data_IF_807800485170
#
_entry.id   IF_807800485170
#
_cell.length_a   1.000
_cell.length_b   1.000
_cell.length_c   1.000
_cell.angle_alpha   90.00
_cell.angle_beta   90.00
_cell.angle_gamma   90.00
#
_symmetry.space_group_name_H-M   'P 1'
#
loop_
_entity.id
_entity.type
_entity.pdbx_description
1 polymer ?
#
# COMPACT_ATOMS: atom_id res chain seq x y z
N UNK A 1 19.62 -35.65 115.80
CA UNK A 1 18.05 -34.44 115.86
C UNK A 1 18.56 -33.39 114.72
N UNK A 2 17.31 -32.83 114.80
CA UNK A 2 17.04 -31.87 114.12
C UNK A 2 18.58 -30.93 113.34
N UNK A 3 18.46 -30.39 112.07
CA UNK A 3 17.30 -29.65 110.95
C UNK A 3 18.17 -29.24 109.65
N UNK A 4 17.40 -29.31 108.52
CA UNK A 4 17.74 -28.13 107.31
C UNK A 4 19.23 -28.40 106.60
N UNK A 5 19.45 -28.40 105.16
CA UNK A 5 18.46 -27.44 104.09
C UNK A 5 19.15 -28.14 102.36
N UNK A 6 18.40 -28.53 102.25
CA UNK A 6 18.03 -28.42 100.25
C UNK A 6 18.98 -28.42 99.77
N UNK A 7 18.65 -29.24 98.51
CA UNK A 7 19.22 -28.73 96.95
C UNK A 7 20.40 -30.03 96.85
N UNK A 8 20.49 -30.68 95.83
CA UNK A 8 20.02 -30.98 94.66
C UNK A 8 20.04 -32.37 94.09
N UNK A 9 19.62 -32.88 92.82
CA UNK A 9 20.11 -34.04 92.03
C UNK A 9 18.74 -35.29 92.22
N UNK A 10 18.24 -35.79 91.40
CA UNK A 10 17.63 -37.37 90.87
C UNK A 10 16.38 -37.82 91.36
N UNK A 11 15.00 -37.54 90.65
CA UNK A 11 14.44 -38.17 90.17
C UNK A 11 14.06 -38.67 88.83
N UNK A 12 14.04 -39.36 88.48
CA UNK A 12 13.82 -39.73 86.91
C UNK A 12 12.62 -40.60 86.85
N UNK A 13 12.03 -40.65 86.01
CA UNK A 13 11.27 -41.17 85.29
C UNK A 13 9.58 -41.25 85.59
N UNK A 14 8.55 -40.63 85.32
CA UNK A 14 7.30 -41.07 84.69
C UNK A 14 6.71 -39.82 83.38
N UNK A 15 6.87 -40.16 82.35
CA UNK A 15 5.56 -41.46 81.41
C UNK A 15 5.01 -41.23 80.98
N UNK A 16 5.23 -41.30 79.26
CA UNK A 16 4.16 -41.50 78.36
C UNK A 16 3.08 -40.02 78.22
N UNK A 17 3.10 -39.88 76.48
CA UNK A 17 1.66 -39.36 76.19
C UNK A 17 2.01 -38.49 75.58
N UNK A 18 2.19 -37.48 74.25
CA UNK A 18 2.55 -36.75 73.18
C UNK A 18 2.98 -36.50 72.14
N UNK A 19 2.61 -37.79 70.98
CA UNK A 19 2.39 -37.52 69.90
C UNK A 19 2.49 -36.44 69.04
N UNK A 20 2.89 -35.55 69.22
CA UNK A 20 2.83 -34.47 68.20
C UNK A 20 3.23 -35.15 66.82
N UNK A 21 2.22 -35.36 66.08
CA UNK A 21 2.72 -35.59 64.27
C UNK A 21 2.54 -34.24 63.61
N UNK A 22 3.91 -33.56 64.00
CA UNK A 22 4.51 -32.65 63.09
C UNK A 22 4.30 -33.02 61.47
N UNK A 23 3.18 -33.34 61.27
CA UNK A 23 3.63 -33.01 59.27
C UNK A 23 4.38 -32.53 59.15
N UNK A 24 4.86 -32.81 58.19
CA UNK A 24 6.28 -32.37 57.55
C UNK A 24 5.19 -31.73 56.43
N UNK A 25 5.15 -30.23 56.11
CA UNK A 25 4.53 -30.23 54.92
C UNK A 25 5.58 -29.94 53.98
N UNK A 26 5.89 -31.10 53.29
CA UNK A 26 6.76 -30.70 51.54
C UNK A 26 6.09 -29.57 51.44
N UNK A 27 7.05 -28.65 51.95
CA UNK A 27 7.02 -27.27 50.82
C UNK A 27 7.59 -28.21 49.01
N UNK A 28 6.36 -28.46 48.28
CA UNK A 28 6.45 -28.72 46.78
C UNK A 28 7.14 -27.34 46.69
N UNK A 29 8.41 -27.67 46.21
CA UNK A 29 9.31 -26.77 45.69
C UNK A 29 8.90 -26.60 44.50
N UNK A 30 7.69 -26.00 44.13
CA UNK A 30 7.31 -25.55 42.99
C UNK A 30 7.52 -25.20 41.58
N UNK A 31 9.02 -26.09 41.02
CA UNK A 31 9.81 -25.78 40.12
C UNK A 31 8.39 -26.05 39.25
N UNK A 32 7.49 -25.47 38.67
CA UNK A 32 7.08 -25.20 37.43
C UNK A 32 8.25 -25.94 36.85
N UNK A 33 7.78 -26.71 35.60
CA UNK A 33 8.60 -27.19 34.32
C UNK A 33 8.78 -26.44 33.43
N UNK A 34 9.90 -26.35 32.73
CA UNK A 34 10.31 -25.37 31.39
C UNK A 34 9.12 -25.63 31.08
N UNK A 35 8.76 -23.69 30.48
CA UNK A 35 7.77 -23.69 30.06
C UNK A 35 7.55 -25.17 28.42
N UNK A 36 6.55 -25.29 27.75
CA UNK A 36 6.24 -26.34 26.53
C UNK A 36 5.45 -25.52 25.64
N UNK A 37 5.23 -24.99 24.33
CA UNK A 37 4.20 -24.72 23.81
C UNK A 37 4.33 -26.08 22.42
N UNK A 38 2.89 -27.14 22.57
CA UNK A 38 2.50 -28.32 21.62
C UNK A 38 1.87 -27.44 20.47
N UNK A 39 1.00 -26.67 20.52
CA UNK A 39 0.49 -25.46 19.17
C UNK A 39 0.13 -24.09 19.65
N UNK A 40 -0.38 -23.86 18.68
CA UNK A 40 -1.24 -22.03 18.35
C UNK A 40 -2.62 -23.05 17.47
N UNK A 41 -3.35 -22.00 18.74
CA UNK A 41 -5.17 -22.44 17.80
C UNK A 41 -6.05 -21.11 17.55
N UNK A 42 -6.97 -21.36 16.81
CA UNK A 42 -7.95 -19.98 17.00
C UNK A 42 -8.63 -20.48 18.33
N UNK A 43 -9.09 -18.45 18.78
CA UNK A 43 -10.17 -18.57 20.09
C UNK A 43 -11.15 -19.16 19.75
N UNK A 44 -11.66 -19.03 18.66
CA UNK A 44 -12.74 -19.54 17.66
C UNK A 44 -13.19 -20.91 18.45
N UNK A 45 -14.38 -21.38 19.38
CA UNK A 45 -14.73 -22.33 19.96
C UNK A 45 -15.11 -23.50 18.48
N UNK A 46 -15.64 -22.81 17.87
CA UNK A 46 -16.26 -23.73 16.32
C UNK A 46 -14.89 -24.34 15.37
N UNK A 47 -14.01 -23.96 15.49
CA UNK A 47 -12.56 -24.24 14.63
C UNK A 47 -11.49 -24.29 15.28
N UNK A 48 -11.74 -24.67 16.92
CA UNK A 48 -10.75 -24.92 18.08
C UNK A 48 -10.04 -26.37 17.75
N UNK A 49 -10.16 -27.09 16.72
CA UNK A 49 -9.62 -28.21 15.87
C UNK A 49 -8.09 -27.70 14.94
N UNK A 50 -8.41 -26.72 14.33
CA UNK A 50 -7.83 -26.33 13.89
C UNK A 50 -6.52 -25.68 14.55
N UNK A 51 -5.16 -26.11 13.60
CA UNK A 51 -3.49 -25.96 14.07
C UNK A 51 -3.66 -24.44 13.56
N UNK A 52 -2.77 -23.19 13.67
CA UNK A 52 -2.24 -22.81 13.56
C UNK A 52 -0.84 -22.61 13.11
N UNK A 53 -0.33 -22.69 12.18
CA UNK A 53 1.39 -22.17 12.04
C UNK A 53 1.96 -20.68 11.78
N UNK A 54 0.39 -19.98 11.49
CA UNK A 54 1.06 -18.69 11.11
C UNK A 54 -0.27 -17.91 11.70
N UNK A 55 -0.18 -16.55 11.71
CA UNK A 55 -1.58 -15.98 11.65
C UNK A 55 -0.84 -14.05 11.08
N UNK A 56 -2.30 -12.83 11.19
CA UNK A 56 -1.91 -12.29 10.62
C UNK A 56 -1.85 -11.06 12.30
N UNK A 57 -0.94 -10.19 12.15
CA UNK A 57 -1.27 -8.71 12.51
C UNK A 57 -2.63 -8.75 13.55
N UNK A 58 -2.65 -8.42 14.64
CA UNK A 58 -3.49 -7.87 15.64
C UNK A 58 -4.81 -9.35 15.78
N UNK A 59 -4.00 -10.74 15.03
CA UNK A 59 -5.07 -11.68 15.43
C UNK A 59 -5.04 -12.19 16.92
N UNK A 60 -6.15 -12.60 17.03
CA UNK A 60 -6.03 -13.62 18.57
C UNK A 60 -5.84 -15.34 18.65
N UNK A 61 -4.88 -15.25 19.45
CA UNK A 61 -4.62 -16.68 18.93
C UNK A 61 -4.59 -17.56 20.45
N UNK A 62 -4.82 -18.79 20.63
CA UNK A 62 -4.92 -19.22 21.99
C UNK A 62 -3.44 -20.25 21.93
N UNK A 63 -2.35 -19.90 22.50
CA UNK A 63 -1.28 -20.91 22.79
C UNK A 63 -1.45 -21.85 23.82
N UNK A 64 -1.47 -23.39 23.11
CA UNK A 64 -1.79 -24.53 23.77
C UNK A 64 -0.15 -25.31 24.35
N UNK A 65 0.33 -25.37 25.73
CA UNK A 65 1.09 -26.19 26.36
C UNK A 65 1.23 -26.07 27.63
N UNK A 66 2.45 -26.36 28.30
CA UNK A 66 2.37 -26.99 29.89
C UNK A 66 3.24 -25.77 29.97
N UNK A 67 3.01 -25.66 31.55
CA UNK A 67 3.87 -25.03 32.57
C UNK A 67 3.91 -23.52 32.26
N UNK A 68 2.76 -23.41 31.58
CA UNK A 68 2.90 -21.41 31.06
C UNK A 68 2.07 -20.61 32.13
N UNK A 69 1.55 -21.01 33.24
CA UNK A 69 1.15 -20.33 34.41
C UNK A 69 2.06 -18.69 34.91
N UNK A 70 3.65 -19.21 34.42
CA UNK A 70 4.47 -17.99 35.28
C UNK A 70 5.00 -17.01 33.78
N UNK A 71 4.34 -17.95 32.64
CA UNK A 71 4.92 -16.63 31.28
C UNK A 71 4.66 -15.09 31.50
N UNK A 72 5.48 -14.44 31.48
CA UNK A 72 5.54 -12.84 31.77
C UNK A 72 5.63 -12.19 30.22
N UNK A 73 5.73 -12.90 29.80
CA UNK A 73 6.60 -12.29 27.80
C UNK A 73 5.98 -13.20 26.96
N UNK A 74 5.24 -12.97 25.77
CA UNK A 74 5.03 -13.45 24.92
C UNK A 74 5.48 -12.48 23.53
N UNK A 75 6.43 -13.09 22.39
CA UNK A 75 7.18 -12.55 21.20
C UNK A 75 6.90 -13.06 19.85
N UNK A 76 6.43 -12.74 19.29
CA UNK A 76 6.17 -13.18 17.72
C UNK A 76 7.48 -12.07 17.24
N UNK A 77 8.41 -12.74 16.75
CA UNK A 77 9.55 -12.24 16.43
C UNK A 77 10.26 -11.33 16.73
N UNK A 78 10.72 -10.10 16.98
CA UNK A 78 11.17 -8.96 17.76
C UNK A 78 10.00 -8.36 18.46
N UNK A 79 8.78 -8.62 18.14
CA UNK A 79 7.45 -7.99 18.53
C UNK A 79 6.78 -8.74 19.84
N UNK A 80 6.69 -7.47 21.14
CA UNK A 80 6.17 -8.32 22.40
C UNK A 80 4.73 -7.73 22.31
N UNK A 81 4.46 -8.87 22.78
CA UNK A 81 2.24 -8.85 22.63
C UNK A 81 2.46 -8.67 23.97
N UNK A 82 0.84 -7.97 24.42
CA UNK A 82 0.53 -7.19 25.47
C UNK A 82 -0.07 -8.46 26.23
N UNK A 83 0.09 -9.35 27.40
CA UNK A 83 -0.59 -10.04 28.34
C UNK A 83 -1.42 -9.70 29.03
N UNK A 84 -2.45 -10.36 29.01
CA UNK A 84 -3.80 -10.02 30.13
C UNK A 84 -3.47 -11.67 31.11
N UNK A 85 -3.04 -11.44 32.46
CA UNK A 85 -3.04 -11.94 33.07
C UNK A 85 -3.98 -13.22 33.41
N UNK A 86 -5.28 -12.73 33.26
CA UNK A 86 -6.37 -13.66 33.73
C UNK A 86 -6.48 -14.65 32.06
N UNK A 87 -5.72 -14.62 31.03
CA UNK A 87 -5.92 -15.32 29.75
C UNK A 87 -4.71 -16.31 30.25
N UNK A 88 -3.54 -15.99 30.53
CA UNK A 88 -2.63 -17.29 31.38
C UNK A 88 -2.96 -17.90 32.24
N UNK A 89 -3.07 -19.36 31.39
CA UNK A 89 -3.26 -20.97 32.69
C UNK A 89 -2.31 -21.54 32.85
N UNK A 90 -2.15 -22.65 33.42
CA UNK A 90 -0.74 -23.76 33.17
C UNK A 90 -1.03 -24.21 31.73
N UNK A 91 -2.02 -24.30 31.33
CA UNK A 91 -2.04 -25.28 29.56
C UNK A 91 -2.24 -24.38 28.73
N UNK A 92 -2.59 -22.88 28.83
CA UNK A 92 -3.06 -21.84 27.46
C UNK A 92 -2.48 -20.26 27.78
N UNK A 93 -1.99 -19.78 26.89
CA UNK A 93 -2.14 -18.32 26.98
C UNK A 93 -3.13 -18.03 25.91
N UNK A 94 -4.09 -17.08 26.17
CA UNK A 94 -4.86 -16.51 24.81
C UNK A 94 -4.06 -14.76 24.99
N UNK A 95 -3.46 -14.54 23.95
CA UNK A 95 -2.65 -13.73 23.09
C UNK A 95 -2.92 -12.70 21.52
N UNK A 96 -2.91 -11.61 21.87
CA UNK A 96 -3.32 -11.20 20.25
C UNK A 96 -1.62 -10.91 20.20
N UNK A 97 -1.64 -11.30 18.52
CA UNK A 97 -0.34 -10.78 17.21
C UNK A 97 -0.22 -9.34 17.47
N UNK A 98 1.08 -9.16 17.79
CA UNK A 98 1.39 -7.51 17.41
C UNK A 98 0.86 -6.72 16.61
N UNK A 99 0.48 -5.38 16.41
CA UNK A 99 -0.09 -4.34 15.24
C UNK A 99 0.83 -4.06 14.69
N UNK A 100 2.49 -4.29 15.64
CA UNK A 100 3.27 -3.13 14.73
C UNK A 100 3.98 -4.21 14.21
N UNK A 101 4.61 -3.55 13.16
CA UNK A 101 5.67 -4.90 12.26
C UNK A 101 6.87 -4.97 12.75
N UNK A 102 7.32 -6.05 12.71
CA UNK A 102 8.21 -6.35 13.50
C UNK A 102 9.79 -5.95 12.33
N UNK A 103 10.89 -5.46 12.78
CA UNK A 103 12.08 -5.36 12.21
C UNK A 103 13.02 -6.86 11.70
N UNK A 104 13.14 -7.51 12.70
CA UNK A 104 13.69 -9.19 12.56
C UNK A 104 12.80 -10.15 12.39
N UNK A 105 12.47 -10.10 11.29
CA UNK A 105 11.32 -11.28 10.88
C UNK A 105 12.25 -12.90 11.03
N UNK A 106 11.93 -13.38 12.41
CA UNK A 106 12.56 -15.02 12.36
C UNK A 106 11.66 -15.87 12.35
N UNK A 107 10.24 -15.93 11.87
CA UNK A 107 9.18 -16.52 12.37
C UNK A 107 8.84 -17.46 13.43
N UNK A 108 9.51 -16.81 14.74
CA UNK A 108 9.56 -17.78 15.99
C UNK A 108 7.74 -17.24 16.67
N UNK A 109 7.62 -17.73 17.19
CA UNK A 109 6.75 -17.33 18.74
C UNK A 109 7.68 -17.85 20.08
N UNK A 110 7.61 -16.68 20.30
CA UNK A 110 8.88 -16.96 22.20
C UNK A 110 7.83 -16.86 23.44
N UNK A 111 7.83 -17.88 23.93
CA UNK A 111 7.38 -17.11 25.62
C UNK A 111 8.33 -17.19 26.35
N UNK A 112 8.14 -16.71 27.90
CA UNK A 112 9.46 -16.48 28.29
C UNK A 112 8.45 -16.00 29.89
N UNK A 113 8.78 -16.90 30.86
CA UNK A 113 8.62 -17.00 32.42
C UNK A 113 9.55 -16.05 33.33
N UNK A 114 8.97 -15.66 34.62
CA UNK A 114 8.91 -14.76 35.25
C UNK A 114 10.38 -14.92 36.12
N UNK A 115 11.10 -16.28 36.06
CA UNK A 115 12.14 -16.69 36.14
C UNK A 115 13.25 -16.72 35.08
N UNK A 116 12.72 -16.66 33.82
CA UNK A 116 13.64 -16.19 32.73
C UNK A 116 13.87 -17.53 31.78
N UNK A 117 13.06 -19.00 32.18
CA UNK A 117 13.16 -19.90 31.41
C UNK A 117 12.03 -19.23 29.61
N UNK A 118 12.26 -20.01 28.95
CA UNK A 118 11.81 -19.80 27.64
C UNK A 118 11.48 -20.91 26.81
N UNK A 119 10.07 -21.03 26.13
CA UNK A 119 9.91 -22.27 24.88
C UNK A 119 10.07 -21.29 23.10
N UNK A 120 10.17 -22.02 22.39
CA UNK A 120 10.17 -21.01 21.35
C UNK A 120 9.28 -22.23 20.54
N UNK A 121 8.57 -21.75 19.54
CA UNK A 121 7.92 -22.82 18.61
C UNK A 121 7.37 -22.11 17.15
N UNK A 122 7.82 -22.77 16.22
CA UNK A 122 7.87 -21.82 14.89
C UNK A 122 6.52 -21.56 14.30
N UNK A 123 6.05 -20.23 13.96
CA UNK A 123 5.26 -19.36 13.85
C UNK A 123 5.21 -18.35 12.76
N UNK A 124 4.66 -18.51 11.91
CA UNK A 124 5.14 -17.59 10.74
C UNK A 124 3.47 -16.15 11.36
N UNK A 125 4.10 -15.20 10.93
CA UNK A 125 3.40 -13.97 11.66
C UNK A 125 3.38 -13.08 10.07
N UNK A 126 1.95 -13.13 8.98
CA UNK A 126 1.72 -13.23 7.70
C UNK A 126 1.70 -11.68 7.64
N UNK A 127 2.42 -10.77 6.90
CA UNK A 127 2.63 -9.95 6.29
C UNK A 127 2.56 -9.44 5.14
N UNK A 128 1.54 -8.68 4.33
CA UNK A 128 1.86 -8.64 2.89
C UNK A 128 2.41 -7.73 2.16
N UNK A 129 3.12 -8.64 1.05
CA UNK A 129 4.09 -7.65 -0.09
C UNK A 129 3.56 -6.28 -0.10
N UNK A 130 4.25 -5.45 -0.20
CA UNK A 130 4.01 -4.28 -0.88
C UNK A 130 2.90 -4.30 -2.23
N UNK A 131 2.06 -3.64 -2.22
CA UNK A 131 1.13 -3.27 -3.32
C UNK A 131 1.56 -1.85 -4.02
N UNK A 132 1.95 -2.04 -4.94
CA UNK A 132 1.85 -0.53 -5.88
C UNK A 132 0.65 -0.26 -7.34
N UNK A 133 -0.13 0.65 -6.40
CA UNK A 133 -1.01 1.07 -7.60
C UNK A 133 -0.76 2.06 -8.44
N UNK A 134 -0.64 3.28 -8.11
CA UNK A 134 -0.43 4.49 -9.22
C UNK A 134 0.64 5.37 -8.19
N UNK A 135 1.21 6.06 -9.06
CA UNK A 135 1.99 7.43 -9.26
C UNK A 135 1.92 8.97 -9.33
N UNK A 136 1.97 9.41 -8.37
CA UNK A 136 1.72 10.74 -8.39
C UNK A 136 1.45 11.79 -9.65
N UNK A 137 2.82 11.09 -10.64
CA UNK A 137 3.67 11.35 -11.61
C UNK A 137 4.53 10.68 -12.31
N UNK A 138 3.79 9.49 -13.09
CA UNK A 138 4.66 8.93 -13.80
C UNK A 138 5.78 9.16 -14.72
N UNK A 139 5.89 10.85 -15.30
CA UNK A 139 6.90 11.35 -15.99
C UNK A 139 7.76 12.05 -15.06
N UNK A 140 8.14 12.17 -13.98
CA UNK A 140 8.99 13.27 -12.96
C UNK A 140 10.38 13.44 -13.62
N UNK A 141 10.67 14.19 -13.21
CA UNK A 141 12.11 13.67 -13.93
C UNK A 141 12.97 13.75 -12.64
N UNK A 142 14.28 13.29 -13.15
CA UNK A 142 15.29 13.13 -12.27
C UNK A 142 15.21 13.97 -11.07
N UNK A 143 15.63 14.01 -10.01
CA UNK A 143 16.17 14.77 -9.00
C UNK A 143 14.60 15.77 -8.81
N UNK A 144 13.41 15.14 -9.05
CA UNK A 144 11.66 15.84 -8.92
C UNK A 144 11.50 14.52 -7.53
N UNK A 145 10.89 14.98 -6.31
CA UNK A 145 10.24 14.23 -5.76
C UNK A 145 8.50 14.28 -6.29
N UNK A 146 8.39 12.61 -6.12
CA UNK A 146 7.28 12.35 -6.67
C UNK A 146 6.54 11.14 -5.52
N UNK A 147 5.37 10.91 -5.61
CA UNK A 147 4.61 10.16 -4.19
C UNK A 147 3.99 8.92 -5.12
N UNK A 148 4.63 7.87 -4.57
CA UNK A 148 3.86 6.48 -5.11
C UNK A 148 2.35 5.90 -3.99
N UNK A 149 1.40 5.86 -4.23
CA UNK A 149 0.51 5.45 -3.59
C UNK A 149 0.57 3.88 -3.99
N UNK A 150 -0.30 3.58 -2.93
CA UNK A 150 -0.73 1.42 -2.55
C UNK A 150 -0.56 1.51 -1.41
N UNK A 151 -0.21 0.29 -0.96
CA UNK A 151 -0.88 -0.66 0.17
C UNK A 151 0.52 -0.97 0.92
N UNK A 152 0.77 -1.47 1.94
CA UNK A 152 2.10 -2.06 3.02
C UNK A 152 3.04 -1.94 2.64
N UNK A 153 3.06 -0.15 2.61
CA UNK A 153 5.01 -0.12 2.48
C UNK A 153 5.59 -0.03 3.59
N UNK A 154 5.92 -0.93 4.50
CA UNK A 154 6.66 -1.51 5.60
C UNK A 154 8.38 -0.51 5.47
N UNK A 155 8.55 0.21 6.69
CA UNK A 155 9.98 0.27 6.51
C UNK A 155 10.35 -0.81 7.38
N UNK A 156 12.28 -0.97 6.83
CA UNK A 156 12.94 -0.50 5.80
C UNK A 156 12.26 -0.88 4.21
N UNK A 157 12.02 -0.52 3.54
CA UNK A 157 12.54 -0.16 2.19
C UNK A 157 12.82 0.07 1.38
N UNK A 158 13.02 -0.36 -0.18
CA UNK A 158 13.61 0.19 -1.53
C UNK A 158 13.04 0.85 -2.15
N UNK A 159 13.02 1.35 -3.01
CA UNK A 159 12.17 1.78 -4.38
C UNK A 159 13.32 1.52 -5.17
N UNK A 160 12.96 1.19 -6.31
CA UNK A 160 13.87 0.47 -7.87
C UNK A 160 12.91 0.89 -8.80
N UNK A 161 13.62 1.94 -9.77
CA UNK A 161 13.78 2.51 -11.03
C UNK A 161 14.08 1.61 -12.03
N UNK A 162 13.71 1.67 -13.27
CA UNK A 162 14.53 0.87 -14.40
C UNK A 162 15.31 1.85 -14.94
N UNK A 163 16.36 0.65 -15.13
CA UNK A 163 17.87 1.23 -15.65
C UNK A 163 18.68 0.75 -14.63
N UNK A 164 17.90 0.03 -13.52
CA UNK A 164 19.02 -0.46 -12.62
C UNK A 164 19.63 0.54 -11.26
N UNK A 165 18.65 1.58 -11.20
CA UNK A 165 18.73 2.59 -10.37
C UNK A 165 17.93 3.21 -9.01
N UNK A 166 18.30 2.70 -7.73
CA UNK A 166 17.48 3.13 -6.19
C UNK A 166 16.69 4.61 -6.58
N UNK A 167 15.77 4.97 -6.13
CA UNK A 167 15.09 6.11 -6.29
C UNK A 167 15.52 6.65 -4.10
N UNK A 168 15.70 7.92 -4.00
CA UNK A 168 15.83 8.17 -2.77
C UNK A 168 14.64 8.35 -1.44
N UNK A 169 14.55 7.34 -0.95
CA UNK A 169 12.94 7.54 -0.40
C UNK A 169 13.35 8.20 0.62
N UNK A 170 12.52 9.89 0.58
CA UNK A 170 11.79 10.73 1.25
C UNK A 170 11.22 10.83 2.87
N UNK A 171 10.04 9.87 2.38
CA UNK A 171 9.03 9.40 3.48
C UNK A 171 8.09 8.48 2.87
N UNK A 172 7.99 7.63 4.11
CA UNK A 172 6.67 6.47 4.11
C UNK A 172 5.67 6.67 4.76
N UNK A 173 4.25 6.23 4.57
CA UNK A 173 3.46 5.89 5.23
C UNK A 173 3.13 4.65 4.56
N UNK A 174 2.11 3.57 5.35
CA UNK A 174 1.62 2.73 4.52
C UNK A 174 1.00 2.37 3.43
N UNK A 175 0.19 3.83 2.99
CA UNK A 175 -0.01 3.63 1.46
C UNK A 175 0.71 4.61 1.10
N UNK A 176 1.77 5.12 1.48
CA UNK A 176 2.17 6.29 0.13
C UNK A 176 4.09 6.16 0.50
N UNK A 177 4.86 6.70 -0.64
CA UNK A 177 6.12 6.77 -0.60
C UNK A 177 6.19 8.15 -1.15
N UNK A 178 7.00 9.00 -0.71
CA UNK A 178 7.43 9.96 -1.35
C UNK A 178 9.43 9.68 -1.77
N UNK A 179 9.21 10.03 -2.89
CA UNK A 179 10.66 9.63 -3.35
C UNK A 179 11.28 10.23 -4.48
N UNK A 180 12.28 10.82 -4.28
CA UNK A 180 13.55 11.40 -4.96
C UNK A 180 13.72 10.30 -6.43
N UNK A 181 13.35 10.90 -7.65
CA UNK A 181 13.30 9.86 -9.06
C UNK A 181 15.02 10.28 -9.21
N UNK A 182 15.75 9.30 -9.59
CA UNK A 182 17.36 9.17 -9.77
C UNK A 182 17.42 9.11 -11.28
N UNK A 183 18.68 10.22 -11.60
CA UNK A 183 19.24 10.08 -12.23
C UNK A 183 19.41 8.58 -13.15
N UNK A 184 19.19 8.59 -14.64
CA UNK A 184 19.77 7.08 -15.21
C UNK A 184 18.47 6.56 -14.76
N UNK A 185 17.25 6.90 -14.39
CA UNK A 185 16.16 6.21 -14.35
C UNK A 185 15.31 6.20 -16.05
N UNK A 186 15.06 5.06 -16.30
CA UNK A 186 14.60 4.26 -18.04
C UNK A 186 12.71 4.07 -17.94
N UNK A 187 12.31 3.84 -18.87
CA UNK A 187 10.93 3.56 -19.02
C UNK A 187 10.84 2.26 -18.18
N UNK A 188 9.77 1.96 -17.86
CA UNK A 188 9.07 0.29 -17.67
C UNK A 188 8.83 0.59 -15.98
N UNK A 189 8.20 -0.66 -15.38
CA UNK A 189 7.85 -1.04 -13.72
C UNK A 189 8.83 -0.28 -13.00
N UNK A 190 8.31 0.17 -12.07
CA UNK A 190 8.78 0.42 -10.46
C UNK A 190 8.64 -0.63 -9.72
N UNK A 191 9.94 -1.30 -9.13
CA UNK A 191 9.95 -2.15 -7.85
C UNK A 191 10.14 -1.40 -6.68
N UNK A 192 8.88 -1.76 -5.47
CA UNK A 192 8.96 -1.52 -3.88
C UNK A 192 9.74 -2.87 -3.13
N UNK A 193 10.81 -2.91 -3.04
CA UNK A 193 11.17 -4.13 -1.92
C UNK A 193 11.18 -4.04 -0.30
N UNK A 194 10.57 -4.49 0.72
CA UNK A 194 10.28 -4.44 2.12
C UNK A 194 10.90 -5.76 2.41
N UNK A 195 10.89 -5.99 3.83
CA UNK A 195 11.59 -6.95 4.78
C UNK A 195 10.61 -8.16 4.46
N UNK A 196 8.94 -7.83 4.06
CA UNK A 196 7.82 -9.03 3.52
C UNK A 196 7.47 -9.36 2.42
N UNK A 197 8.42 -9.12 1.23
CA UNK A 197 8.72 -9.26 0.18
C UNK A 197 8.94 -7.76 -1.08
N UNK A 198 8.30 -8.47 -2.40
CA UNK A 198 8.88 -7.10 -3.08
C UNK A 198 7.26 -7.14 -4.39
N UNK A 199 7.51 -6.09 -4.76
CA UNK A 199 6.23 -6.20 -5.87
C UNK A 199 6.56 -5.12 -7.10
N UNK A 200 6.34 -4.96 -8.58
CA UNK A 200 6.46 -4.47 -9.50
C UNK A 200 4.98 -3.51 -9.44
N UNK A 201 5.45 -2.68 -10.07
CA UNK A 201 4.05 -1.58 -10.77
C UNK A 201 3.70 -2.14 -11.77
N UNK A 202 2.29 -2.23 -12.11
CA UNK A 202 1.49 -2.04 -13.15
C UNK A 202 1.32 -1.15 -14.15
N UNK A 203 1.59 -0.28 -13.95
CA UNK A 203 1.76 1.16 -15.04
C UNK A 203 3.67 1.06 -14.91
N UNK A 204 4.07 1.39 -16.11
CA UNK A 204 5.46 2.12 -16.74
C UNK A 204 5.59 3.76 -16.15
N UNK A 205 6.62 3.82 -15.33
CA UNK A 205 7.23 5.38 -15.51
C UNK A 205 7.96 5.37 -16.81
N UNK A 206 7.39 6.74 -17.09
CA UNK A 206 7.65 7.26 -18.34
C UNK A 206 7.00 6.52 -19.63
N UNK A 207 6.12 6.13 -19.43
CA UNK A 207 5.07 4.63 -20.67
C UNK A 207 4.92 5.42 -21.81
N UNK A 208 5.85 5.33 -22.84
CA UNK A 208 5.84 5.60 -24.03
C UNK A 208 4.82 4.86 -25.11
N UNK A 209 3.87 3.31 -24.09
CA UNK A 209 2.81 2.95 -25.07
C UNK A 209 2.15 3.63 -25.43
N UNK A 210 1.93 3.61 -26.97
CA UNK A 210 0.68 4.00 -27.44
C UNK A 210 -0.02 5.58 -27.26
N UNK A 211 1.21 6.12 -27.06
CA UNK A 211 0.87 7.59 -27.40
C UNK A 211 0.64 8.12 -28.91
N UNK A 212 -0.89 8.18 -28.88
CA UNK A 212 -1.48 8.70 -29.52
C UNK A 212 -1.54 9.98 -30.03
N UNK A 213 -1.83 10.42 -29.22
CA UNK A 213 -1.94 12.19 -29.37
C UNK A 213 -0.45 12.79 -28.72
N UNK A 214 0.28 13.60 -29.42
CA UNK A 214 1.58 14.71 -28.60
C UNK A 214 1.40 15.60 -29.22
N UNK A 215 2.65 17.02 -28.93
CA UNK A 215 3.25 17.44 -29.67
C UNK A 215 4.65 17.57 -30.10
N UNK A 216 5.07 15.94 -29.90
CA UNK A 216 6.38 15.83 -30.56
C UNK A 216 6.36 14.22 -30.94
N UNK A 217 6.41 14.24 -32.99
CA UNK A 217 5.69 15.84 -33.32
C UNK A 217 4.11 15.45 -33.00
N UNK A 218 4.11 17.28 -33.31
CA UNK A 218 2.48 17.74 -33.23
C UNK A 218 1.56 17.11 -34.14
N UNK A 219 -0.02 16.23 -33.29
CA UNK A 219 -0.65 15.55 -34.12
C UNK A 219 -1.96 15.91 -34.12
N UNK A 220 -3.08 15.68 -35.09
CA UNK A 220 -4.34 16.39 -35.62
C UNK A 220 -4.03 17.48 -35.89
N UNK A 221 -5.24 18.24 -35.83
CA UNK A 221 -5.76 19.64 -36.55
C UNK A 221 -5.85 20.92 -35.35
N UNK A 222 -6.07 20.23 -33.95
CA UNK A 222 -6.89 21.35 -33.17
C UNK A 222 -5.65 22.23 -32.41
N UNK A 223 -4.81 21.28 -32.24
CA UNK A 223 -3.50 22.00 -31.29
C UNK A 223 -2.42 22.97 -31.87
N UNK A 224 -2.60 23.60 -33.21
CA UNK A 224 -2.06 24.48 -33.63
C UNK A 224 -1.49 26.01 -32.72
N UNK A 225 -2.34 26.23 -31.93
CA UNK A 225 -3.02 27.41 -31.20
C UNK A 225 -2.63 27.11 -30.08
N UNK A 226 -2.09 25.96 -29.43
CA UNK A 226 -2.47 25.64 -28.32
C UNK A 226 -1.13 24.82 -27.90
N UNK A 227 0.14 24.64 -28.53
CA UNK A 227 1.70 24.55 -28.12
C UNK A 227 1.98 25.24 -27.25
N UNK A 228 2.51 24.65 -26.36
CA UNK A 228 3.62 24.92 -24.89
C UNK A 228 5.04 24.48 -25.43
N UNK A 229 6.04 25.36 -25.48
CA UNK A 229 7.61 25.28 -25.34
C UNK A 229 7.99 24.05 -24.85
N UNK A 230 8.85 23.71 -25.39
CA UNK A 230 9.52 22.22 -24.68
C UNK A 230 10.83 23.16 -23.11
N UNK A 231 11.26 23.99 -23.84
CA UNK A 231 12.26 25.17 -23.25
C UNK A 231 11.23 25.80 -21.77
N UNK A 232 10.22 25.31 -21.89
CA UNK A 232 9.20 26.60 -20.68
C UNK A 232 9.36 25.57 -19.64
N UNK A 233 9.56 26.68 -18.28
CA UNK A 233 9.81 26.00 -16.79
C UNK A 233 8.49 25.07 -16.43
N UNK A 234 7.73 24.80 -17.34
CA UNK A 234 6.36 23.69 -16.97
C UNK A 234 6.58 22.70 -18.03
N UNK A 235 7.27 22.96 -18.80
CA UNK A 235 7.71 21.41 -19.83
C UNK A 235 8.19 20.25 -19.01
N UNK A 236 6.97 19.39 -19.48
CA UNK A 236 7.53 18.28 -18.96
C UNK A 236 8.48 17.08 -19.41
N UNK A 237 7.56 16.45 -20.78
CA UNK A 237 8.77 15.78 -21.65
C UNK A 237 8.61 16.66 -23.11
N UNK A 238 9.44 17.59 -23.41
CA UNK A 238 8.89 17.93 -24.66
C UNK A 238 8.07 18.85 -24.59
N UNK A 239 7.67 19.51 -25.85
CA UNK A 239 6.08 20.39 -26.36
C UNK A 239 5.20 19.40 -25.29
N UNK A 240 4.14 21.06 -25.13
CA UNK A 240 3.07 19.89 -24.78
C UNK A 240 1.80 20.99 -25.01
N UNK A 241 0.66 20.08 -25.05
CA UNK A 241 -0.51 21.12 -25.26
C UNK A 241 -1.15 21.94 -23.98
N UNK A 242 -1.35 23.35 -24.37
CA UNK A 242 -1.28 24.25 -23.64
C UNK A 242 -2.28 25.22 -23.41
N UNK A 243 -3.39 25.74 -22.45
CA UNK A 243 -4.59 26.47 -23.10
C UNK A 243 -5.01 27.35 -22.19
N UNK A 244 -4.34 28.77 -22.12
CA UNK A 244 -4.57 30.24 -21.55
C UNK A 244 -5.62 30.71 -21.99
N UNK A 245 -6.88 31.06 -21.15
CA UNK A 245 -7.72 31.89 -21.39
C UNK A 245 -9.19 31.54 -20.83
N UNK A 246 -10.17 32.50 -20.75
CA UNK A 246 -11.54 32.23 -20.15
C UNK A 246 -11.91 31.36 -21.05
N UNK A 247 -13.06 30.60 -20.22
CA UNK A 247 -14.11 29.28 -21.24
C UNK A 247 -15.56 30.13 -21.11
N UNK A 248 -16.04 30.54 -21.41
CA UNK A 248 -17.00 31.15 -21.15
C UNK A 248 -18.11 29.61 -20.66
N UNK A 249 -19.31 30.19 -19.81
CA UNK A 249 -20.48 29.18 -19.87
C UNK A 249 -21.00 28.21 -20.80
N UNK A 250 -20.91 26.88 -20.91
CA UNK A 250 -21.14 26.70 -22.81
C UNK A 250 -19.99 26.85 -23.21
N UNK A 251 -19.06 27.64 -23.25
CA UNK A 251 -18.32 28.10 -24.48
C UNK A 251 -17.48 26.41 -24.93
N UNK A 252 -17.30 26.71 -26.18
CA UNK A 252 -16.38 25.70 -27.16
C UNK A 252 -14.92 26.08 -27.48
N UNK A 253 -14.39 24.75 -27.39
CA UNK A 253 -12.80 25.28 -27.92
C UNK A 253 -11.91 23.84 -27.74
N UNK A 254 -12.16 23.64 -29.32
CA UNK A 254 -11.40 22.28 -29.28
C UNK A 254 -9.56 22.47 -29.25
N UNK A 255 -9.08 21.43 -28.39
CA UNK A 255 -7.65 21.83 -27.88
C UNK A 255 -6.90 20.87 -29.26
N UNK A 256 -7.45 20.13 -28.81
CA UNK A 256 -6.67 18.57 -29.16
C UNK A 256 -7.44 17.57 -29.75
N UNK A 257 -6.99 17.08 -31.24
CA UNK A 257 -7.54 15.82 -31.87
C UNK A 257 -8.05 16.45 -33.03
N UNK A 258 -9.20 15.77 -33.69
CA UNK A 258 -9.29 15.49 -34.91
C UNK A 258 -10.15 14.16 -35.28
N UNK A 259 -10.53 14.30 -36.95
CA UNK A 259 -11.19 13.13 -37.25
C UNK A 259 -9.64 12.14 -37.52
N UNK A 260 -10.53 10.68 -37.77
CA UNK A 260 -9.29 9.84 -38.14
C UNK A 260 -8.58 10.06 -38.83
N UNK A 261 -8.73 10.75 -39.94
CA UNK A 261 -7.59 10.98 -41.42
C UNK A 261 -6.79 12.35 -40.84
N UNK A 262 -7.11 13.00 -39.45
CA UNK A 262 -6.47 14.08 -39.25
C UNK A 262 -4.94 13.39 -38.27
N UNK A 263 -4.85 12.24 -38.56
CA UNK A 263 -3.29 11.88 -37.47
C UNK A 263 -2.88 10.76 -38.12
N UNK A 264 -1.56 10.74 -38.50
CA UNK A 264 -0.72 9.65 -39.08
C UNK A 264 -0.85 8.12 -37.82
N UNK A 265 -1.33 8.35 -36.79
CA UNK A 265 -0.82 7.65 -35.81
C UNK A 265 -1.95 7.43 -35.20
N UNK A 266 -3.04 7.33 -35.89
CA UNK A 266 -4.53 6.75 -35.65
C UNK A 266 -4.54 5.17 -35.29
N UNK A 267 -3.49 4.55 -35.62
CA UNK A 267 -3.10 2.91 -35.14
C UNK A 267 -2.35 2.69 -34.13
N UNK A 268 -2.18 3.52 -33.04
CA UNK A 268 -1.37 3.60 -32.27
C UNK A 268 -2.93 3.89 -31.10
N UNK A 269 -3.62 3.82 -31.26
CA UNK A 269 -5.08 2.89 -30.26
C UNK A 269 -5.58 1.95 -30.85
N UNK A 270 -4.88 0.95 -29.66
CA UNK A 270 -4.75 -0.62 -30.46
C UNK A 270 -6.71 -1.37 -30.42
N UNK A 271 -6.83 -1.68 -31.05
CA UNK A 271 -7.95 -2.66 -31.47
C UNK A 271 -8.12 -3.36 -30.18
N UNK A 272 -7.12 -3.68 -29.69
CA UNK A 272 -7.48 -4.54 -28.87
C UNK A 272 -8.07 -3.60 -27.60
N UNK A 273 -7.57 -2.66 -27.28
CA UNK A 273 -8.59 -2.04 -26.38
C UNK A 273 -9.89 -1.31 -26.80
N UNK A 274 -10.33 -1.28 -27.97
CA UNK A 274 -12.30 -1.13 -28.47
C UNK A 274 -12.47 -2.35 -27.88
N UNK A 275 -11.63 -3.69 -28.49
CA UNK A 275 -12.24 -5.09 -27.95
C UNK A 275 -12.74 -5.92 -26.58
N UNK A 276 -11.64 -4.93 -25.90
CA UNK A 276 -11.49 -4.63 -24.42
C UNK A 276 -11.35 -4.19 -23.54
N UNK A 277 -12.43 -2.48 -23.71
CA UNK A 277 -11.43 -1.65 -22.82
C UNK A 277 -11.66 -2.05 -21.35
N UNK A 278 -12.51 -2.96 -20.99
CA UNK A 278 -12.27 -3.42 -19.49
C UNK A 278 -10.23 -3.22 -19.00
N UNK A 279 -9.78 -4.15 -19.82
CA UNK A 279 -8.61 -3.87 -19.77
C UNK A 279 -7.46 -3.14 -19.71
N UNK A 280 -7.97 -2.08 -20.09
CA UNK A 280 -7.10 -0.96 -20.54
C UNK A 280 -6.98 0.64 -20.29
N UNK A 281 -6.35 1.85 -19.68
CA UNK A 281 -6.94 3.00 -19.23
C UNK A 281 -6.22 4.37 -20.28
N UNK A 282 -7.08 4.94 -20.75
CA UNK A 282 -6.84 6.52 -21.27
C UNK A 282 -5.58 6.92 -19.59
N UNK A 283 -4.76 7.52 -20.34
CA UNK A 283 -3.80 8.54 -19.26
C UNK A 283 -3.22 9.80 -19.83
N UNK A 284 -2.95 10.79 -18.98
CA UNK A 284 -2.20 11.66 -19.62
C UNK A 284 -1.85 13.06 -18.83
N UNK A 285 -0.92 13.18 -18.45
CA UNK A 285 -0.34 14.37 -17.52
C UNK A 285 -1.17 15.08 -17.73
N UNK A 286 -1.27 15.75 -16.30
CA UNK A 286 -1.89 17.34 -16.29
C UNK A 286 -0.94 17.96 -15.07
N UNK A 287 -1.30 19.80 -15.65
CA UNK A 287 -0.56 20.81 -14.64
C UNK A 287 -1.47 21.60 -14.62
N UNK A 288 -1.99 22.28 -13.61
CA UNK A 288 -2.69 23.35 -13.62
C UNK A 288 -2.28 24.73 -12.58
N UNK A 289 -2.01 26.02 -13.47
CA UNK A 289 -1.72 26.74 -12.86
C UNK A 289 -2.72 28.09 -12.22
N UNK A 290 -3.66 27.37 -12.72
CA UNK A 290 -5.44 27.73 -12.28
C UNK A 290 -6.21 26.62 -11.75
N UNK A 291 -6.35 26.63 -10.97
CA UNK A 291 -7.25 25.76 -10.82
C UNK A 291 -8.51 25.25 -11.80
N UNK A 292 -8.69 23.90 -11.61
CA UNK A 292 -9.95 23.43 -12.92
C UNK A 292 -10.94 23.52 -11.50
N UNK A 293 -12.01 24.06 -11.68
CA UNK A 293 -12.84 24.17 -10.46
C UNK A 293 -14.54 24.71 -11.21
N UNK A 294 -14.70 24.79 -12.90
CA UNK A 294 -15.77 25.19 -13.31
C UNK A 294 -15.36 24.74 -14.94
N UNK A 295 -16.45 24.31 -15.68
CA UNK A 295 -16.74 24.02 -16.58
C UNK A 295 -16.46 22.53 -16.92
N UNK A 296 -16.30 22.19 -18.21
CA UNK A 296 -15.57 20.35 -18.51
C UNK A 296 -15.05 20.23 -19.70
N UNK A 297 -14.30 18.89 -19.58
CA UNK A 297 -13.39 18.61 -20.95
C UNK A 297 -14.14 17.42 -21.51
N UNK A 298 -14.75 17.79 -22.75
CA UNK A 298 -15.16 16.79 -23.15
C UNK A 298 -14.53 15.54 -23.92
N UNK A 299 -14.57 14.71 -23.86
CA UNK A 299 -12.99 13.53 -24.47
C UNK A 299 -13.88 12.16 -25.38
N UNK A 300 -13.46 12.21 -26.62
CA UNK A 300 -13.96 11.27 -27.76
C UNK A 300 -12.69 10.55 -27.77
N UNK A 301 -12.68 9.21 -28.17
CA UNK A 301 -11.62 7.98 -28.77
C UNK A 301 -12.81 7.28 -29.22
N UNK A 302 -12.32 6.98 -30.65
CA UNK A 302 -13.40 5.96 -31.38
C UNK A 302 -14.12 7.10 -32.50
N UNK A 303 -15.54 7.08 -32.53
CA UNK A 303 -16.09 7.73 -33.92
C UNK A 303 -16.48 8.96 -33.47
N UNK A 304 -15.98 9.88 -34.34
CA UNK A 304 -16.21 11.25 -34.42
C UNK A 304 -17.45 12.07 -34.49
N UNK A 305 -18.56 11.52 -34.98
CA UNK A 305 -19.64 11.56 -35.00
C UNK A 305 -20.36 11.59 -33.83
N UNK A 306 -20.28 11.04 -32.72
CA UNK A 306 -20.24 10.77 -31.29
C UNK A 306 -20.16 12.00 -30.40
N UNK A 307 -19.93 12.81 -31.23
CA UNK A 307 -19.11 14.11 -30.16
C UNK A 307 -20.37 15.04 -29.23
N UNK A 308 -21.52 14.77 -29.20
CA UNK A 308 -22.48 14.71 -28.27
C UNK A 308 -22.59 14.05 -26.86
N UNK A 309 -22.18 12.75 -27.02
CA UNK A 309 -22.45 11.58 -25.96
C UNK A 309 -21.12 11.93 -25.54
N UNK A 310 -20.11 12.24 -26.42
CA UNK A 310 -18.57 12.63 -25.08
C UNK A 310 -18.28 12.53 -23.74
N UNK A 311 -17.66 11.54 -23.64
CA UNK A 311 -17.23 11.33 -21.79
C UNK A 311 -16.92 12.74 -21.23
N UNK A 312 -17.23 12.95 -20.27
CA UNK A 312 -17.22 14.32 -19.65
C UNK A 312 -16.28 14.30 -18.26
N UNK A 313 -14.94 15.19 -18.47
CA UNK A 313 -14.07 14.79 -17.36
C UNK A 313 -14.41 16.28 -16.57
N UNK A 314 -14.52 16.25 -15.04
CA UNK A 314 -14.49 17.47 -14.80
C UNK A 314 -13.59 17.24 -13.17
N UNK A 315 -13.55 18.90 -12.87
CA UNK A 315 -13.13 19.07 -11.62
C UNK A 315 -13.50 19.10 -10.54
N UNK A 316 -13.73 19.40 -8.99
CA UNK A 316 -12.33 20.15 -8.75
C UNK A 316 -10.56 19.76 -9.43
N UNK A 317 -9.78 20.50 -9.55
CA UNK A 317 -8.72 19.48 -9.78
C UNK A 317 -7.62 21.10 -9.52
N UNK A 318 -6.74 20.89 -8.64
CA UNK A 318 -5.47 21.90 -8.53
C UNK A 318 -3.94 21.41 -8.27
N UNK A 319 -3.22 20.75 -8.92
CA UNK A 319 -1.79 20.46 -9.35
C UNK A 319 -0.87 21.59 -8.66
N UNK A 320 -1.63 22.85 -8.59
CA UNK A 320 -0.55 23.76 -8.02
C UNK A 320 0.81 24.01 -8.41
N UNK A 321 1.15 24.15 -9.91
CA UNK A 321 1.67 24.31 -11.16
C UNK A 321 2.88 22.77 -11.34
N UNK A 322 2.66 21.82 -10.50
CA UNK A 322 2.85 20.53 -10.37
C UNK A 322 2.27 19.34 -11.40
N UNK A 323 3.31 18.75 -12.03
CA UNK A 323 2.24 17.44 -13.11
C UNK A 323 1.76 16.42 -12.60
N UNK A 324 0.74 15.73 -12.80
CA UNK A 324 0.26 14.78 -12.79
C UNK A 324 0.02 14.16 -13.04
N UNK A 325 -0.45 12.86 -12.87
CA UNK A 325 -0.72 11.62 -14.04
C UNK A 325 -2.58 11.15 -14.01
N UNK A 326 -2.86 11.46 -14.76
CA UNK A 326 -4.45 11.22 -15.10
C UNK A 326 -4.30 10.27 -15.05
N UNK A 327 -5.84 8.90 -14.74
CA UNK A 327 -5.68 7.78 -15.13
C UNK A 327 -7.80 7.65 -14.95
N UNK A 328 -7.89 7.34 -16.54
CA UNK A 328 -9.59 7.09 -16.81
C UNK A 328 -9.65 6.16 -17.22
N UNK A 329 -10.23 4.98 -16.41
CA UNK A 329 -10.53 3.72 -16.95
C UNK A 329 -11.13 3.58 -18.38
N UNK A 330 -10.43 3.39 -19.27
CA UNK A 330 -11.20 3.30 -20.85
C UNK A 330 -12.34 2.93 -20.86
N UNK A 331 -13.01 1.92 -20.49
CA UNK A 331 -14.72 1.46 -20.50
C UNK A 331 -15.56 2.56 -20.30
N UNK A 332 -14.75 3.85 -19.35
CA UNK A 332 -16.24 4.74 -19.51
C UNK A 332 -15.73 5.61 -20.57
N UNK A 333 -14.91 6.19 -21.48
CA UNK A 333 -14.63 6.52 -22.30
C UNK A 333 -15.38 5.92 -23.48
N UNK A 334 -15.38 4.74 -23.81
CA UNK A 334 -15.70 3.69 -24.83
C UNK A 334 -17.42 3.20 -24.51
N UNK A 335 -17.73 3.12 -23.65
CA UNK A 335 -19.09 3.26 -23.13
C UNK A 335 -20.31 4.41 -23.71
N UNK A 336 -19.27 5.87 -24.30
CA UNK A 336 -20.30 6.54 -24.84
C UNK A 336 -19.86 7.25 -26.12
N UNK A 337 -18.96 6.38 -26.81
CA UNK A 337 -18.47 6.59 -28.29
C UNK A 337 -18.33 4.97 -29.17
N UNK A 338 -18.55 4.40 -28.51
CA UNK A 338 -18.50 2.75 -29.00
C UNK A 338 -18.66 2.86 -30.63
N UNK A 339 -17.42 2.24 -31.43
CA UNK A 339 -17.49 2.15 -32.86
C UNK A 339 -17.25 0.53 -33.02
N UNK A 340 -16.80 -0.04 -32.15
CA UNK A 340 -16.14 -1.58 -32.79
C UNK A 340 -15.07 -1.48 -33.32
N UNK A 341 -14.65 -2.25 -34.16
CA UNK A 341 -12.95 -2.53 -34.84
C UNK A 341 -12.93 -1.87 -36.10
N UNK A 342 -12.12 -0.84 -36.30
CA UNK A 342 -12.17 -0.28 -37.30
C UNK A 342 -10.70 -0.24 -38.37
N UNK A 343 -10.85 -0.24 -39.42
CA UNK A 343 -9.24 -0.81 -40.04
C UNK A 343 -8.81 1.20 -40.24
N UNK A 344 -10.03 2.05 -40.55
CA UNK A 344 -9.61 2.94 -40.97
C UNK A 344 -8.62 3.88 -39.54
N UNK A 345 -8.66 2.95 -38.29
CA UNK A 345 -8.15 3.60 -37.20
C UNK A 345 -9.70 4.38 -36.25
N UNK A 346 -9.03 5.28 -35.67
CA UNK A 346 -9.85 6.10 -34.45
C UNK A 346 -9.81 7.19 -34.45
N UNK A 347 -10.72 7.94 -34.14
CA UNK A 347 -10.61 9.59 -34.08
C UNK A 347 -10.64 9.86 -32.40
N UNK A 348 -10.16 11.20 -32.14
CA UNK A 348 -9.43 11.53 -31.03
C UNK A 348 -9.87 12.93 -31.14
N UNK A 349 -10.82 13.18 -30.14
CA UNK A 349 -11.21 14.93 -29.55
C UNK A 349 -11.03 15.38 -28.48
N UNK A 350 -10.83 16.53 -27.74
CA UNK A 350 -10.47 16.69 -26.80
C UNK A 350 -10.38 18.52 -26.12
N UNK A 351 -11.96 18.74 -25.72
CA UNK A 351 -12.43 20.18 -25.97
C UNK A 351 -12.78 20.53 -24.55
N UNK A 352 -12.96 21.77 -24.65
CA UNK A 352 -13.83 22.34 -23.60
C UNK A 352 -15.23 22.70 -23.85
N UNK A 353 -16.01 22.18 -22.60
CA UNK A 353 -17.65 22.30 -22.91
C UNK A 353 -18.51 21.45 -21.84
N UNK A 354 -18.99 22.89 -20.84
CA UNK A 354 -19.73 22.70 -19.85
C UNK A 354 -19.89 23.32 -19.18
N UNK A 355 -21.20 23.71 -17.92
CA UNK A 355 -22.00 24.52 -17.25
C UNK A 355 -20.36 25.55 -16.41
N UNK A 356 -20.52 26.81 -16.61
CA UNK A 356 -19.69 27.65 -15.31
C UNK A 356 -18.99 28.32 -16.52
N UNK A 357 -18.49 29.61 -16.29
CA UNK A 357 -16.96 29.68 -16.63
C UNK A 357 -16.40 29.85 -16.28
N UNK A 358 -14.61 29.35 -16.44
CA UNK A 358 -13.33 29.07 -16.31
C UNK A 358 -12.17 29.86 -16.32
N UNK A 359 -11.26 30.60 -15.78
CA UNK A 359 -10.45 31.22 -16.17
C UNK A 359 -9.09 29.95 -16.42
N UNK A 360 -8.90 29.20 -17.59
CA UNK A 360 -8.08 28.10 -17.78
C UNK A 360 -6.60 28.77 -17.69
N UNK A 361 -5.55 28.04 -16.78
CA UNK A 361 -4.27 28.36 -17.33
C UNK A 361 -3.86 26.70 -16.90
N UNK A 362 -4.03 25.71 -18.15
CA UNK A 362 -3.62 24.40 -17.76
C UNK A 362 -3.03 23.85 -19.10
N UNK A 363 -2.14 22.70 -18.72
CA UNK A 363 -1.20 22.10 -19.75
C UNK A 363 -1.16 20.73 -19.63
N UNK A 364 -1.43 19.93 -20.56
CA UNK A 364 -1.38 18.91 -20.58
C UNK A 364 -0.51 17.96 -21.90
N UNK A 365 0.03 16.61 -21.68
CA UNK A 365 0.98 15.72 -22.12
C UNK A 365 0.89 14.08 -22.33
N UNK A 366 1.56 13.75 -22.93
CA UNK A 366 2.09 12.29 -23.00
C UNK A 366 0.23 11.58 -23.46
N UNK A 367 -0.81 11.92 -23.91
CA UNK A 367 -2.21 11.16 -23.98
C UNK A 367 -1.57 9.58 -24.73
N UNK A 368 -2.07 8.97 -23.71
CA UNK A 368 -1.88 7.55 -24.20
C UNK A 368 -3.24 6.61 -24.06
N UNK A 369 -3.35 5.51 -24.54
CA UNK A 369 -3.98 4.32 -24.26
C UNK A 369 -3.32 2.98 -23.90
N UNK A 370 -3.04 2.74 -22.53
CA UNK A 370 -2.16 1.29 -21.77
C UNK A 370 -2.96 0.83 -21.17
N UNK A 371 -2.44 -0.79 -20.98
CA UNK A 371 -3.25 -1.75 -20.03
C UNK A 371 -3.29 -1.37 -18.86
N UNK A 372 -3.93 -1.89 -18.27
CA UNK A 372 -3.97 -2.04 -16.47
C UNK A 372 -3.16 -2.28 -15.75
#
# INVERSE_FOLDING_TARGET
>A
MKKWLKYTALMALFGSLGSFLLTSCEKDTGIAGDPVIYYVRPTDAAVSDSLLSAGFLGSLVAIIGDNLQDVRQVWFNDQRASLNPNYVTKTSIIVSIPNNTPREVNNLLRVVSGDGREAVYDFTVDIPEPQIESMQNEYARAGETTTIYGNFFYEPLQVHFPGGVDGTVVAVTETSIQVTVPEGAEEGSIGVSTNFGAAESGFHFRDSRNIFFGMDPQTGWWSDGYVGDAGSEIAINGNFLYYRGNVGDWGWADMAGGPVDAFGNRHLIPDEAIADPSAYNFKFEVNTLNPFDANAIKILIGNFEDFDNAYIWTGPLDTQGAWQTVVIPFETIQATTDVGIRSEGYAFRFWWHGPGALDADIAFDNFRLVPK
#
